data_IF_308586600508
#
_entry.id   IF_308586600508
#
_cell.length_a   1.000
_cell.length_b   1.000
_cell.length_c   1.000
_cell.angle_alpha   90.00
_cell.angle_beta   90.00
_cell.angle_gamma   90.00
#
_symmetry.space_group_name_H-M   'P 1'
#
loop_
_entity.id
_entity.type
_entity.pdbx_description
1 polymer ?
#
# COMPACT_ATOMS: atom_id res chain seq x y z
N UNK A 1 -7.25 9.58 -40.21
CA UNK A 1 -7.58 9.62 -41.39
C UNK A 1 -6.01 8.14 -41.59
N UNK A 2 -6.58 6.97 -41.87
CA UNK A 2 -6.08 5.79 -41.55
C UNK A 2 -5.32 5.73 -43.22
N UNK A 3 -5.78 6.33 -43.95
CA UNK A 3 -5.20 6.01 -45.58
C UNK A 3 -4.51 7.44 -46.28
N UNK A 4 -4.61 8.73 -45.46
CA UNK A 4 -4.41 9.89 -45.43
C UNK A 4 -4.97 10.49 -46.60
N UNK A 5 -6.53 9.87 -46.77
CA UNK A 5 -7.29 10.66 -47.56
C UNK A 5 -8.85 11.06 -47.24
N UNK A 6 -9.04 12.34 -47.40
CA UNK A 6 -10.50 12.45 -47.28
C UNK A 6 -11.79 11.50 -46.49
N UNK A 7 -12.43 11.85 -45.69
CA UNK A 7 -13.34 10.77 -45.17
C UNK A 7 -14.59 11.07 -46.21
N UNK A 8 -14.45 11.76 -47.07
CA UNK A 8 -15.39 12.37 -48.23
C UNK A 8 -14.90 11.12 -49.25
N UNK A 9 -13.72 10.95 -49.81
CA UNK A 9 -13.35 9.86 -50.63
C UNK A 9 -13.56 8.52 -50.46
N UNK A 10 -13.46 8.13 -49.16
CA UNK A 10 -13.78 6.84 -49.13
C UNK A 10 -14.92 6.57 -48.97
N UNK A 11 -15.96 7.55 -48.43
CA UNK A 11 -17.39 7.61 -48.82
C UNK A 11 -18.17 7.52 -50.06
N UNK A 12 -17.59 8.01 -51.14
CA UNK A 12 -17.40 8.37 -52.62
C UNK A 12 -16.85 6.90 -53.22
N UNK A 13 -16.36 6.10 -52.86
CA UNK A 13 -15.76 5.00 -53.14
C UNK A 13 -16.17 4.04 -53.07
N UNK A 14 -17.01 3.46 -51.73
CA UNK A 14 -18.23 2.82 -51.35
C UNK A 14 -19.35 3.09 -51.18
N UNK A 15 -20.25 4.25 -51.70
CA UNK A 15 -21.19 4.45 -52.28
C UNK A 15 -21.26 3.86 -53.94
N UNK A 16 -20.27 4.04 -54.57
CA UNK A 16 -20.11 3.84 -55.90
C UNK A 16 -20.12 1.90 -56.13
N UNK A 17 -19.39 1.42 -55.03
CA UNK A 17 -19.85 -0.28 -55.11
C UNK A 17 -21.16 -0.47 -54.80
N UNK A 18 -21.41 -0.08 -53.72
CA UNK A 18 -23.24 -0.19 -53.51
C UNK A 18 -23.62 0.18 -54.38
N UNK A 19 -24.00 0.78 -55.37
CA UNK A 19 -25.17 1.20 -56.49
C UNK A 19 -25.29 0.29 -57.37
N UNK A 20 -24.49 -0.94 -57.67
CA UNK A 20 -24.85 -2.25 -58.34
C UNK A 20 -24.54 -1.93 -59.99
N UNK A 21 -24.61 -2.60 -60.38
CA UNK A 21 -23.90 -2.60 -61.61
C UNK A 21 -24.73 -1.57 -63.27
N UNK A 22 -25.96 -1.28 -62.59
CA UNK A 22 -26.53 -1.12 -63.08
C UNK A 22 -27.39 0.64 -63.33
N UNK A 23 -26.74 1.22 -62.03
CA UNK A 23 -27.73 2.48 -61.98
C UNK A 23 -26.14 3.15 -62.09
N UNK A 24 -24.97 3.55 -62.61
CA UNK A 24 -24.10 4.53 -62.52
C UNK A 24 -23.76 4.30 -64.07
N UNK A 25 -24.48 5.32 -64.55
CA UNK A 25 -24.10 5.46 -66.04
C UNK A 25 -22.70 5.70 -66.44
N UNK A 26 -21.98 4.71 -67.27
CA UNK A 26 -20.65 5.00 -67.72
C UNK A 26 -19.41 5.59 -66.96
N UNK A 27 -19.53 5.97 -65.44
CA UNK A 27 -18.69 6.41 -64.89
C UNK A 27 -17.73 4.99 -64.13
N UNK A 28 -16.80 4.97 -64.75
CA UNK A 28 -15.11 4.47 -64.31
C UNK A 28 -15.61 3.36 -63.22
N UNK A 29 -15.07 1.75 -63.99
CA UNK A 29 -14.65 0.67 -62.94
C UNK A 29 -13.03 1.17 -62.44
N UNK A 30 -13.00 2.04 -61.65
CA UNK A 30 -11.49 1.77 -60.77
C UNK A 30 -10.94 1.03 -60.08
N UNK A 31 -9.40 0.38 -60.21
CA UNK A 31 -9.23 -0.27 -59.65
C UNK A 31 -9.83 -0.50 -58.15
N UNK A 32 -9.94 0.66 -57.47
CA UNK A 32 -10.39 0.49 -56.04
C UNK A 32 -11.64 -0.24 -56.18
N UNK A 33 -12.80 0.11 -57.12
CA UNK A 33 -14.21 -0.72 -57.13
C UNK A 33 -13.60 -1.92 -57.24
N UNK A 34 -13.18 -2.59 -58.50
CA UNK A 34 -12.71 -4.33 -58.56
C UNK A 34 -12.38 -5.00 -57.40
N UNK A 35 -11.52 -4.20 -56.18
CA UNK A 35 -10.82 -4.88 -54.96
C UNK A 35 -11.96 -4.96 -54.06
N UNK A 36 -13.50 -4.05 -53.63
CA UNK A 36 -14.26 -3.76 -53.12
C UNK A 36 -15.26 -4.72 -53.26
N UNK A 37 -15.79 -4.89 -54.49
CA UNK A 37 -16.80 -5.55 -55.19
C UNK A 37 -16.94 -6.82 -54.59
N UNK A 38 -17.89 -7.12 -53.88
CA UNK A 38 -17.99 -8.64 -53.49
C UNK A 38 -17.70 -8.72 -52.48
N UNK A 39 -17.11 -7.95 -51.80
CA UNK A 39 -16.66 -7.69 -50.20
C UNK A 39 -18.08 -7.49 -49.08
N UNK A 40 -18.32 -7.84 -47.87
CA UNK A 40 -18.89 -7.11 -47.03
C UNK A 40 -18.35 -6.42 -46.28
N UNK A 41 -19.00 -4.88 -46.56
CA UNK A 41 -18.48 -3.66 -46.32
C UNK A 41 -18.45 -3.21 -44.97
N UNK A 42 -19.25 -3.57 -44.49
CA UNK A 42 -19.97 -3.39 -42.81
C UNK A 42 -20.54 -4.61 -42.02
N UNK A 43 -20.06 -4.11 -40.96
CA UNK A 43 -20.78 -5.19 -39.80
C UNK A 43 -21.92 -5.03 -39.81
N UNK A 44 -23.01 -6.29 -40.49
CA UNK A 44 -24.61 -6.13 -40.41
C UNK A 44 -24.97 -6.55 -39.36
N UNK A 45 -24.33 -7.18 -38.15
CA UNK A 45 -25.13 -7.28 -36.62
C UNK A 45 -23.69 -6.08 -36.09
N UNK A 46 -24.76 -4.54 -35.11
CA UNK A 46 -24.46 -3.89 -34.54
C UNK A 46 -26.01 -3.38 -34.29
N UNK A 47 -26.88 -4.72 -34.31
CA UNK A 47 -28.42 -4.43 -33.91
C UNK A 47 -28.58 -3.98 -32.39
N UNK A 48 -27.52 -4.45 -31.46
CA UNK A 48 -28.36 -3.92 -29.90
C UNK A 48 -27.57 -3.61 -28.89
N UNK A 49 -25.97 -3.17 -29.41
CA UNK A 49 -25.17 -2.53 -28.49
C UNK A 49 -24.72 -0.95 -28.69
N UNK A 50 -25.20 -0.83 -29.35
CA UNK A 50 -24.89 0.90 -29.68
C UNK A 50 -26.09 1.67 -29.37
N UNK A 51 -25.86 2.62 -28.27
CA UNK A 51 -26.33 4.31 -27.96
C UNK A 51 -26.91 4.10 -29.24
N UNK A 52 -28.19 4.81 -28.95
CA UNK A 52 -29.28 5.62 -30.10
C UNK A 52 -29.10 6.88 -29.65
N UNK A 53 -27.92 7.69 -29.69
CA UNK A 53 -28.15 8.76 -30.11
C UNK A 53 -28.13 9.65 -31.67
N UNK A 54 -28.95 10.21 -31.74
CA UNK A 54 -29.71 10.92 -33.19
C UNK A 54 -29.39 11.17 -33.99
N UNK A 55 -28.14 9.93 -34.59
CA UNK A 55 -27.47 9.91 -36.04
C UNK A 55 -27.80 9.07 -36.78
N UNK A 56 -28.86 7.87 -36.81
CA UNK A 56 -28.93 6.70 -37.52
C UNK A 56 -27.98 5.33 -37.01
N UNK A 57 -28.18 3.93 -37.51
CA UNK A 57 -26.92 3.45 -37.44
C UNK A 57 -25.53 3.52 -37.46
N UNK A 58 -24.97 3.23 -36.54
CA UNK A 58 -22.92 3.03 -36.69
C UNK A 58 -23.05 2.26 -37.70
N UNK A 59 -22.34 2.57 -38.95
CA UNK A 59 -21.91 1.92 -39.59
C UNK A 59 -20.26 1.55 -39.82
N UNK A 60 -19.64 0.47 -39.23
CA UNK A 60 -18.32 0.07 -38.80
C UNK A 60 -18.13 -0.96 -39.75
N UNK A 61 -16.76 -0.19 -40.62
CA UNK A 61 -16.02 -0.92 -41.94
C UNK A 61 -15.22 -2.41 -41.34
N UNK A 62 -15.71 -3.33 -42.05
CA UNK A 62 -14.85 -4.53 -41.49
C UNK A 62 -13.32 -4.27 -41.81
N UNK A 63 -12.74 -5.04 -41.37
CA UNK A 63 -10.60 -4.99 -41.19
C UNK A 63 -10.18 -4.99 -42.15
N UNK A 64 -10.87 -6.21 -43.08
CA UNK A 64 -10.47 -6.59 -44.79
C UNK A 64 -10.62 -5.22 -45.42
N UNK A 65 -11.61 -5.08 -45.45
CA UNK A 65 -12.00 -3.95 -46.18
C UNK A 65 -10.83 -2.66 -45.70
N UNK A 66 -10.65 -2.40 -44.33
CA UNK A 66 -9.80 -1.85 -43.89
C UNK A 66 -8.36 -1.85 -44.77
N UNK A 67 -7.80 -3.14 -44.72
CA UNK A 67 -6.51 -3.74 -45.09
C UNK A 67 -6.48 -3.59 -46.83
N UNK A 68 -7.42 -3.38 -47.71
CA UNK A 68 -7.17 -3.20 -48.92
C UNK A 68 -7.39 -1.68 -49.09
N UNK A 69 -8.36 -0.96 -48.49
CA UNK A 69 -8.00 0.08 -48.37
C UNK A 69 -6.73 1.29 -47.89
N UNK A 70 -5.91 0.40 -47.13
CA UNK A 70 -4.46 0.95 -46.83
C UNK A 70 -3.65 0.19 -47.85
N UNK A 71 -4.04 -1.13 -48.26
CA UNK A 71 -2.71 -1.38 -49.34
C UNK A 71 -2.63 -0.56 -50.72
N UNK A 72 -4.19 -0.67 -51.01
CA UNK A 72 -4.50 0.60 -52.47
C UNK A 72 -3.84 2.39 -52.37
N UNK A 73 -3.75 2.36 -51.20
CA UNK A 73 -3.42 3.57 -50.92
C UNK A 73 -1.96 3.70 -51.03
N UNK A 74 -1.56 2.90 -50.11
CA UNK A 74 -0.14 2.78 -50.05
C UNK A 74 1.21 2.68 -50.99
N UNK A 75 0.10 1.40 -52.47
CA UNK A 75 0.66 1.97 -53.64
C UNK A 75 0.40 2.83 -54.53
N UNK A 76 -0.50 3.85 -54.21
CA UNK A 76 -0.18 5.03 -54.33
C UNK A 76 0.81 6.43 -53.77
N UNK A 77 1.42 6.25 -53.20
CA UNK A 77 2.44 6.65 -52.53
C UNK A 77 1.79 7.80 -51.49
N UNK A 78 1.07 7.27 -50.40
CA UNK A 78 0.33 7.65 -49.51
C UNK A 78 1.35 7.28 -48.31
N UNK A 79 1.75 8.42 -47.40
CA UNK A 79 2.96 7.90 -46.83
C UNK A 79 2.32 7.51 -45.66
N UNK A 80 0.53 8.04 -45.28
CA UNK A 80 -0.35 8.09 -44.24
C UNK A 80 -0.40 6.54 -44.03
N UNK A 81 -0.76 5.98 -45.25
CA UNK A 81 -1.51 4.45 -45.48
C UNK A 81 -0.03 3.40 -45.55
N UNK A 82 0.88 4.04 -46.22
CA UNK A 82 2.04 3.02 -46.01
C UNK A 82 2.37 2.75 -44.42
N UNK A 83 2.54 3.85 -43.65
CA UNK A 83 3.17 4.01 -42.25
C UNK A 83 1.89 2.90 -41.66
N UNK A 84 0.37 2.95 -41.88
CA UNK A 84 -0.33 2.51 -41.27
C UNK A 84 0.38 0.63 -41.80
N UNK A 85 -0.01 0.53 -42.95
CA UNK A 85 0.76 -0.92 -43.49
C UNK A 85 1.66 -1.45 -42.55
N UNK A 86 2.76 -0.28 -42.55
CA UNK A 86 3.69 -1.04 -41.94
C UNK A 86 3.60 -1.49 -40.15
N UNK A 87 2.22 -0.75 -39.74
CA UNK A 87 2.33 -0.73 -38.53
C UNK A 87 1.39 -1.99 -38.25
N UNK A 88 0.32 -2.62 -39.28
CA UNK A 88 -0.33 -3.41 -39.36
C UNK A 88 0.70 -4.41 -39.60
N UNK A 89 1.62 -4.58 -40.18
CA UNK A 89 2.92 -5.80 -40.19
C UNK A 89 3.65 -6.28 -39.04
N UNK A 90 3.51 -4.59 -38.12
CA UNK A 90 4.54 -5.47 -36.61
C UNK A 90 3.56 -5.46 -35.37
N UNK A 91 2.21 -5.68 -35.57
CA UNK A 91 1.66 -5.51 -34.29
C UNK A 91 0.32 -6.08 -35.19
N UNK A 92 -0.17 -6.45 -35.93
CA UNK A 92 -1.44 -6.71 -36.36
C UNK A 92 -2.46 -5.61 -36.55
N UNK A 93 -3.69 -5.77 -37.34
CA UNK A 93 -4.87 -5.15 -37.30
C UNK A 93 -5.37 -4.94 -36.15
N UNK A 94 -5.50 -5.94 -35.23
CA UNK A 94 -6.15 -5.83 -33.91
C UNK A 94 -5.59 -5.00 -32.76
N UNK A 95 -4.49 -5.96 -32.32
CA UNK A 95 -3.26 -4.80 -31.68
C UNK A 95 -3.58 -3.07 -32.08
N UNK A 96 -3.20 -2.85 -33.48
CA UNK A 96 -3.10 -1.99 -34.19
C UNK A 96 -4.23 -0.94 -33.20
N UNK A 97 -5.04 -1.06 -33.97
CA UNK A 97 -6.63 -1.01 -33.72
C UNK A 97 -6.68 -0.53 -31.90
N UNK A 98 -6.33 -1.45 -31.38
CA UNK A 98 -6.55 -1.24 -29.50
C UNK A 98 -5.59 -0.08 -29.60
N UNK A 99 -4.47 -0.31 -29.77
CA UNK A 99 -3.31 1.01 -29.29
C UNK A 99 -4.25 2.44 -29.98
N UNK A 100 -4.71 2.38 -30.82
CA UNK A 100 -5.33 3.53 -31.69
C UNK A 100 -5.98 4.19 -31.07
N UNK A 101 -7.08 3.45 -30.21
CA UNK A 101 -8.20 3.43 -29.64
C UNK A 101 -8.05 3.73 -27.74
N UNK A 102 -6.92 3.51 -27.73
CA UNK A 102 -6.63 3.38 -26.48
C UNK A 102 -7.07 2.22 -25.48
N UNK A 103 -7.08 1.74 -26.48
CA UNK A 103 -7.95 0.38 -25.82
C UNK A 103 -6.81 -0.56 -25.12
N UNK A 104 -6.57 -0.86 -23.93
CA UNK A 104 -5.43 -1.86 -23.59
C UNK A 104 -6.10 -3.03 -23.33
N UNK A 105 -5.77 -3.94 -23.81
CA UNK A 105 -6.38 -4.87 -23.59
C UNK A 105 -6.11 -5.96 -22.23
N UNK A 106 -7.13 -6.19 -21.80
CA UNK A 106 -6.85 -6.90 -20.37
C UNK A 106 -5.66 -7.76 -20.46
N UNK A 107 -4.85 -7.61 -20.16
CA UNK A 107 -3.52 -8.69 -19.91
C UNK A 107 -4.68 -10.51 -19.53
N UNK A 108 -4.00 -11.23 -20.41
CA UNK A 108 -4.07 -12.75 -20.16
C UNK A 108 -3.71 -13.41 -18.86
N UNK A 109 -4.60 -13.14 -17.87
CA UNK A 109 -4.63 -13.85 -16.22
C UNK A 109 -4.10 -15.00 -15.91
N UNK A 110 -3.79 -15.83 -15.26
CA UNK A 110 -3.89 -17.22 -14.93
C UNK A 110 -3.40 -16.99 -13.04
N UNK A 111 -4.61 -17.82 -12.35
CA UNK A 111 -4.37 -17.76 -10.88
C UNK A 111 -3.54 -19.17 -10.86
N UNK A 112 -2.80 -19.19 -10.18
CA UNK A 112 -1.16 -19.59 -9.84
C UNK A 112 -1.58 -20.41 -7.94
N UNK A 113 -2.22 -20.72 -7.77
CA UNK A 113 -2.05 -21.00 -5.64
C UNK A 113 -2.88 -19.55 -5.84
N UNK A 114 -2.32 -19.30 -5.08
CA UNK A 114 -2.58 -17.30 -4.59
C UNK A 114 -2.44 -16.19 -5.31
N UNK A 115 -1.31 -16.25 -6.35
CA UNK A 115 -0.55 -15.73 -6.96
C UNK A 115 -1.47 -15.78 -8.45
N UNK A 116 -1.62 -14.39 -8.59
CA UNK A 116 -2.20 -13.49 -9.86
C UNK A 116 -1.06 -13.42 -10.94
N UNK A 117 -1.17 -14.10 -11.99
CA UNK A 117 0.29 -13.82 -13.19
C UNK A 117 -0.45 -13.62 -14.27
N UNK A 118 0.10 -12.37 -14.85
CA UNK A 118 0.25 -11.97 -16.44
C UNK A 118 0.68 -13.07 -17.23
N UNK A 119 0.32 -13.72 -18.53
CA UNK A 119 0.74 -14.67 -18.90
C UNK A 119 0.46 -14.23 -20.63
N UNK A 120 1.46 -14.82 -21.32
CA UNK A 120 0.95 -14.55 -22.51
C UNK A 120 1.86 -15.60 -23.26
N UNK A 121 1.25 -16.45 -24.42
CA UNK A 121 1.64 -17.83 -25.25
C UNK A 121 1.88 -17.31 -26.63
N UNK A 122 2.91 -17.85 -26.75
CA UNK A 122 3.50 -17.96 -28.52
C UNK A 122 3.74 -19.35 -28.87
N UNK A 123 3.57 -20.03 -30.22
CA UNK A 123 3.62 -20.88 -30.54
C UNK A 123 5.09 -20.90 -31.32
N UNK A 124 5.99 -21.67 -31.00
CA UNK A 124 7.09 -21.55 -31.54
C UNK A 124 7.63 -22.98 -32.47
N UNK A 125 8.76 -23.20 -33.53
CA UNK A 125 9.19 -24.09 -33.99
C UNK A 125 10.49 -24.44 -33.38
N UNK A 126 10.24 -25.75 -32.54
CA UNK A 126 11.85 -26.06 -31.76
C UNK A 126 12.36 -27.00 -32.86
N UNK A 127 11.96 -27.48 -33.68
CA UNK A 127 12.66 -28.25 -35.00
C UNK A 127 11.17 -28.60 -35.82
N UNK A 128 12.54 -29.25 -36.98
CA UNK A 128 11.46 -29.12 -38.41
C UNK A 128 10.03 -30.35 -37.98
N UNK A 129 10.17 -30.93 -37.09
CA UNK A 129 9.08 -31.60 -37.20
C UNK A 129 7.98 -31.08 -35.49
N UNK A 130 8.53 -30.30 -35.06
CA UNK A 130 8.31 -30.12 -33.44
C UNK A 130 7.73 -28.69 -33.61
N UNK A 131 6.38 -28.44 -33.07
CA UNK A 131 5.97 -27.01 -32.54
C UNK A 131 5.75 -26.78 -31.04
N UNK A 132 5.67 -26.03 -30.38
CA UNK A 132 5.62 -25.93 -28.97
C UNK A 132 5.06 -24.68 -28.59
N UNK A 133 4.11 -24.48 -27.58
CA UNK A 133 3.97 -23.52 -26.96
C UNK A 133 4.68 -23.08 -25.63
N UNK A 134 5.18 -21.41 -25.59
CA UNK A 134 6.06 -20.76 -24.82
C UNK A 134 5.22 -20.33 -24.38
N UNK A 135 5.64 -20.48 -22.91
CA UNK A 135 4.89 -19.45 -21.88
C UNK A 135 5.71 -18.12 -21.27
N UNK A 136 5.29 -17.13 -21.23
CA UNK A 136 6.12 -16.13 -20.56
C UNK A 136 5.03 -15.24 -19.44
N UNK A 137 5.82 -14.97 -18.37
CA UNK A 137 4.90 -14.71 -16.94
C UNK A 137 5.50 -13.28 -16.36
N UNK A 138 4.79 -12.31 -16.11
CA UNK A 138 5.24 -11.29 -15.04
C UNK A 138 3.98 -10.99 -13.78
N UNK A 139 4.65 -10.63 -12.56
CA UNK A 139 3.81 -10.27 -11.40
C UNK A 139 3.38 -8.73 -12.01
N UNK A 140 2.24 -9.03 -11.40
CA UNK A 140 1.02 -7.43 -12.11
C UNK A 140 1.45 -6.62 -10.61
N UNK A 141 1.93 -6.97 -9.80
CA UNK A 141 2.16 -5.74 -9.03
C UNK A 141 3.68 -5.83 -8.55
N UNK A 142 4.36 -6.27 -8.17
CA UNK A 142 5.87 -6.48 -8.50
C UNK A 142 6.73 -6.48 -9.46
N UNK A 143 6.28 -6.46 -10.83
CA UNK A 143 6.82 -6.33 -12.16
C UNK A 143 8.11 -7.24 -12.76
N UNK A 144 8.50 -8.07 -11.57
CA UNK A 144 9.14 -9.40 -11.52
C UNK A 144 8.76 -10.33 -12.61
N UNK A 145 9.31 -10.86 -13.77
CA UNK A 145 9.11 -11.58 -14.73
C UNK A 145 9.57 -12.78 -15.40
N UNK A 146 9.59 -13.45 -16.23
CA UNK A 146 10.38 -14.70 -16.34
C UNK A 146 9.41 -16.22 -17.11
N UNK A 147 10.50 -16.74 -17.31
CA UNK A 147 9.67 -17.94 -18.54
C UNK A 147 9.60 -19.59 -17.55
N UNK A 148 8.24 -20.05 -17.70
CA UNK A 148 8.42 -21.44 -16.91
C UNK A 148 9.39 -22.43 -17.33
N UNK A 149 10.11 -23.45 -16.74
CA UNK A 149 11.31 -24.11 -17.00
C UNK A 149 11.23 -25.40 -18.61
N UNK A 150 9.81 -25.60 -19.02
CA UNK A 150 9.44 -26.01 -20.38
C UNK A 150 9.51 -25.21 -21.26
N UNK A 151 9.18 -24.26 -21.09
CA UNK A 151 8.93 -23.11 -22.26
C UNK A 151 10.72 -22.72 -22.38
N UNK A 152 11.53 -22.48 -21.44
CA UNK A 152 12.87 -22.13 -21.67
C UNK A 152 13.56 -22.92 -22.50
N UNK A 153 13.35 -24.56 -22.00
CA UNK A 153 13.68 -25.53 -22.92
C UNK A 153 13.20 -25.86 -24.05
N UNK A 154 12.35 -25.05 -24.64
CA UNK A 154 12.09 -24.66 -26.00
C UNK A 154 12.24 -24.25 -26.49
N UNK A 155 12.85 -22.89 -26.34
CA UNK A 155 13.46 -22.04 -26.55
C UNK A 155 14.96 -22.16 -26.74
N UNK A 156 15.31 -23.41 -25.55
CA UNK A 156 16.82 -23.73 -25.97
C UNK A 156 17.18 -24.69 -27.02
N UNK A 157 16.36 -25.03 -27.83
CA UNK A 157 16.00 -25.93 -29.01
C UNK A 157 16.24 -27.40 -28.67
N UNK A 158 14.88 -27.30 -27.48
CA UNK A 158 14.49 -28.79 -26.69
C UNK A 158 15.74 -29.23 -25.65
N UNK A 159 16.78 -28.76 -25.03
CA UNK A 159 17.54 -29.05 -24.45
C UNK A 159 16.73 -29.62 -23.01
N UNK A 160 17.33 -31.15 -22.55
CA UNK A 160 16.56 -31.61 -21.72
C UNK A 160 16.54 -30.77 -20.40
N UNK A 161 15.37 -30.78 -19.94
CA UNK A 161 14.61 -29.71 -18.78
C UNK A 161 15.68 -29.86 -17.69
N UNK A 162 16.01 -31.12 -17.38
CA UNK A 162 17.38 -31.77 -16.16
C UNK A 162 18.32 -30.36 -15.97
N UNK A 163 19.00 -30.13 -17.42
CA UNK A 163 19.76 -29.63 -17.52
C UNK A 163 19.92 -28.37 -17.33
N UNK A 164 18.63 -27.87 -17.64
CA UNK A 164 18.67 -26.44 -17.21
C UNK A 164 18.50 -26.12 -15.56
N UNK A 165 17.61 -27.39 -15.04
CA UNK A 165 17.29 -27.27 -14.03
C UNK A 165 18.73 -27.49 -12.82
N UNK A 166 19.91 -28.49 -13.60
CA UNK A 166 21.18 -27.90 -13.12
C UNK A 166 21.64 -26.80 -13.22
N UNK A 167 21.39 -26.07 -14.20
CA UNK A 167 22.09 -24.75 -14.31
C UNK A 167 21.55 -23.58 -13.27
N UNK A 168 20.18 -23.50 -13.34
CA UNK A 168 19.56 -22.47 -12.83
C UNK A 168 19.28 -22.75 -10.77
N UNK A 169 19.91 -23.92 -10.89
CA UNK A 169 20.10 -23.91 -9.78
C UNK A 169 21.54 -24.02 -8.70
N UNK A 170 22.15 -23.15 -9.44
CA UNK A 170 23.69 -22.14 -9.43
C UNK A 170 23.16 -20.78 -8.16
N UNK A 171 21.72 -20.65 -8.60
CA UNK A 171 21.80 -19.55 -8.55
C UNK A 171 20.57 -19.23 -7.47
N UNK A 172 20.99 -18.15 -6.21
CA UNK A 172 20.20 -17.74 -5.09
C UNK A 172 18.53 -17.89 -5.78
N UNK A 173 17.29 -18.27 -5.07
CA UNK A 173 16.21 -17.66 -5.86
C UNK A 173 15.94 -17.78 -6.81
N UNK A 174 16.16 -18.76 -7.60
CA UNK A 174 16.26 -18.97 -9.21
C UNK A 174 14.86 -18.55 -9.82
N UNK A 175 13.52 -19.15 -9.00
CA UNK A 175 12.22 -19.32 -9.25
C UNK A 175 11.66 -17.60 -8.76
N UNK A 176 10.67 -17.21 -9.52
CA UNK A 176 9.54 -15.94 -9.21
C UNK A 176 8.95 -16.89 -7.80
N UNK A 177 8.82 -17.89 -7.53
CA UNK A 177 8.31 -18.32 -6.00
C UNK A 177 8.86 -19.51 -5.28
N UNK A 178 9.81 -19.75 -4.83
CA UNK A 178 10.02 -21.46 -4.45
C UNK A 178 9.14 -22.53 -4.27
N UNK A 179 7.35 -22.29 -4.39
CA UNK A 179 6.92 -23.60 -3.70
C UNK A 179 5.48 -23.57 -4.66
N UNK A 180 5.98 -23.55 -5.90
CA UNK A 180 4.90 -23.79 -7.09
C UNK A 180 5.22 -25.54 -7.91
N UNK A 181 4.30 -25.73 -8.27
CA UNK A 181 4.43 -27.03 -9.33
C UNK A 181 4.75 -26.30 -10.67
N UNK A 182 4.79 -25.05 -10.71
CA UNK A 182 5.04 -23.83 -11.98
C UNK A 182 7.01 -23.66 -11.91
N UNK A 183 7.48 -24.13 -12.10
CA UNK A 183 8.95 -23.38 -11.97
C UNK A 183 9.32 -22.22 -13.50
N UNK A 184 8.85 -21.23 -12.42
CA UNK A 184 8.89 -19.99 -13.30
C UNK A 184 10.22 -18.98 -13.25
N UNK A 185 11.57 -19.47 -14.13
CA UNK A 185 12.73 -19.17 -13.88
C UNK A 185 13.05 -17.27 -13.84
N UNK A 186 13.24 -16.59 -12.69
CA UNK A 186 13.28 -15.16 -13.14
C UNK A 186 13.85 -14.77 -14.42
N UNK A 187 13.84 -13.73 -14.91
CA UNK A 187 14.02 -12.80 -16.47
C UNK A 187 15.70 -12.76 -16.63
N UNK A 188 16.33 -12.50 -15.75
CA UNK A 188 17.97 -12.32 -15.62
C UNK A 188 18.51 -13.69 -16.18
N UNK A 189 17.88 -14.49 -14.88
CA UNK A 189 18.54 -16.36 -15.21
C UNK A 189 17.97 -16.75 -16.67
N UNK A 190 16.98 -16.31 -17.23
CA UNK A 190 16.81 -17.09 -18.42
C UNK A 190 17.56 -16.41 -18.92
N UNK A 191 17.78 -15.10 -19.33
CA UNK A 191 18.97 -14.68 -20.07
C UNK A 191 20.35 -15.15 -20.14
N UNK A 192 20.67 -15.83 -18.56
CA UNK A 192 21.97 -16.05 -18.58
C UNK A 192 22.13 -17.74 -19.06
N UNK A 193 20.66 -18.30 -18.71
CA UNK A 193 20.70 -19.84 -19.76
C UNK A 193 20.63 -19.60 -20.90
N UNK A 194 19.97 -18.97 -21.88
CA UNK A 194 20.00 -18.68 -23.42
C UNK A 194 20.99 -18.20 -23.36
N UNK A 195 21.69 -17.46 -23.34
CA UNK A 195 23.24 -17.40 -23.60
C UNK A 195 23.71 -18.22 -23.08
N UNK A 196 24.07 -19.16 -22.26
CA UNK A 196 25.08 -20.22 -21.81
C UNK A 196 24.91 -21.82 -22.97
N UNK A 197 23.14 -21.70 -23.25
CA UNK A 197 23.11 -22.83 -24.28
C UNK A 197 23.32 -22.48 -25.42
N UNK A 198 23.09 -20.64 -25.96
CA UNK A 198 23.92 -20.86 -27.07
C UNK A 198 24.92 -20.08 -27.83
N UNK A 199 26.10 -20.02 -26.39
CA UNK A 199 27.39 -19.42 -27.04
C UNK A 199 28.49 -20.04 -26.15
N UNK A 200 27.89 -20.93 -24.71
CA UNK A 200 28.94 -21.00 -24.01
C UNK A 200 29.11 -23.23 -24.20
N UNK A 201 27.77 -23.20 -23.93
CA UNK A 201 27.92 -24.91 -23.74
C UNK A 201 28.39 -25.42 -25.51
N UNK A 202 28.34 -27.03 -25.21
CA UNK A 202 28.97 -27.71 -26.45
C UNK A 202 27.68 -28.72 -26.58
N UNK A 203 27.07 -29.17 -27.72
CA UNK A 203 26.85 -28.22 -28.54
C UNK A 203 26.29 -26.93 -28.50
N UNK A 204 26.22 -25.51 -28.80
CA UNK A 204 25.79 -24.58 -29.34
C UNK A 204 23.92 -25.15 -29.65
N UNK A 205 23.54 -24.63 -29.45
CA UNK A 205 21.87 -24.12 -29.62
C UNK A 205 21.76 -22.63 -30.73
N UNK A 206 21.33 -22.95 -31.61
CA UNK A 206 20.90 -21.83 -32.59
C UNK A 206 19.64 -21.18 -32.21
N UNK A 207 18.65 -22.08 -31.88
CA UNK A 207 17.46 -21.37 -31.25
C UNK A 207 17.70 -20.82 -29.78
N UNK A 208 18.74 -21.16 -29.07
CA UNK A 208 19.28 -20.13 -27.95
C UNK A 208 19.78 -18.85 -28.29
N UNK A 209 20.66 -18.73 -29.15
CA UNK A 209 21.32 -17.62 -29.31
C UNK A 209 20.15 -16.44 -30.45
N UNK A 210 19.48 -17.21 -31.02
CA UNK A 210 18.10 -16.22 -31.67
C UNK A 210 17.34 -16.04 -30.55
N UNK A 211 16.77 -16.53 -29.10
CA UNK A 211 16.13 -15.74 -28.22
C UNK A 211 17.00 -15.39 -27.07
N UNK A 212 18.18 -15.42 -26.96
CA UNK A 212 19.05 -14.23 -26.30
C UNK A 212 18.75 -13.28 -27.06
N UNK A 213 19.37 -12.76 -28.44
CA UNK A 213 19.03 -12.04 -28.94
C UNK A 213 17.56 -11.27 -29.45
N UNK A 214 16.74 -12.17 -29.45
CA UNK A 214 15.19 -11.64 -29.26
C UNK A 214 15.00 -10.90 -28.65
N UNK A 215 15.00 -11.38 -27.21
CA UNK A 215 15.06 -11.36 -25.56
C UNK A 215 15.54 -10.28 -25.02
N UNK A 216 16.68 -9.56 -25.61
CA UNK A 216 17.44 -8.69 -24.80
C UNK A 216 16.73 -7.25 -25.40
N UNK A 217 16.96 -6.39 -24.43
CA UNK A 217 17.23 -6.43 -22.67
C UNK A 217 15.75 -7.18 -22.24
N UNK A 218 15.50 -8.40 -21.58
CA UNK A 218 14.85 -9.70 -21.46
C UNK A 218 13.55 -9.56 -20.75
N UNK A 219 13.65 -8.00 -19.72
CA UNK A 219 12.78 -7.53 -18.45
C UNK A 219 11.98 -6.79 -19.63
N UNK A 220 12.16 -5.74 -20.20
CA UNK A 220 11.39 -5.20 -21.07
C UNK A 220 10.29 -6.02 -22.14
N UNK A 221 10.99 -7.09 -22.73
CA UNK A 221 10.44 -7.51 -23.65
C UNK A 221 9.09 -8.40 -23.13
N UNK A 222 9.68 -9.13 -22.09
CA UNK A 222 8.87 -10.18 -21.22
C UNK A 222 7.29 -8.68 -20.75
N UNK A 223 7.63 -8.03 -20.37
CA UNK A 223 6.66 -6.79 -19.96
C UNK A 223 5.66 -6.68 -21.15
N UNK A 224 6.45 -6.15 -22.40
CA UNK A 224 5.68 -6.17 -23.87
C UNK A 224 4.59 -7.20 -24.07
N UNK A 225 5.36 -8.30 -23.71
CA UNK A 225 4.65 -9.55 -24.20
C UNK A 225 3.35 -10.07 -23.37
N UNK A 226 4.00 -9.94 -22.35
CA UNK A 226 2.40 -10.17 -21.26
C UNK A 226 1.37 -8.63 -21.03
N UNK A 227 1.65 -7.65 -22.03
CA UNK A 227 1.10 -6.80 -21.91
C UNK A 227 1.08 -5.77 -20.29
N UNK A 228 2.38 -6.22 -19.82
CA UNK A 228 2.70 -5.41 -18.42
C UNK A 228 2.12 -3.94 -18.36
N UNK A 229 1.73 -3.39 -17.09
CA UNK A 229 1.70 -2.15 -16.97
C UNK A 229 2.01 -1.83 -15.96
N UNK A 230 3.34 -0.94 -15.81
CA UNK A 230 3.47 -0.73 -14.62
C UNK A 230 2.37 -0.21 -13.62
N UNK A 231 2.17 -0.10 -12.39
CA UNK A 231 1.08 -0.12 -12.33
C UNK A 231 1.71 1.34 -12.00
N UNK A 232 0.45 2.60 -12.04
CA UNK A 232 1.22 3.84 -12.30
C UNK A 232 0.70 4.21 -10.49
N UNK A 233 1.93 4.11 -9.89
CA UNK A 233 2.29 5.09 -8.92
C UNK A 233 1.15 6.26 -9.11
N UNK A 234 0.12 6.29 -8.22
CA UNK A 234 -0.78 7.23 -8.71
C UNK A 234 -0.40 8.03 -8.30
N UNK A 235 -0.30 9.52 -8.41
CA UNK A 235 0.15 10.89 -8.08
C UNK A 235 -0.53 10.93 -6.40
N UNK A 236 -1.63 10.35 -6.17
CA UNK A 236 -2.35 10.15 -4.97
C UNK A 236 -1.13 9.45 -4.27
N UNK A 237 -0.61 8.22 -4.58
CA UNK A 237 0.02 7.03 -3.85
C UNK A 237 1.16 7.66 -3.32
N UNK A 238 2.06 8.54 -4.06
CA UNK A 238 3.28 9.28 -4.65
C UNK A 238 3.16 10.30 -3.26
N UNK A 239 1.96 11.22 -3.25
CA UNK A 239 1.61 12.07 -2.23
C UNK A 239 1.03 11.41 -0.87
N UNK A 240 0.82 10.32 -0.84
CA UNK A 240 0.58 9.46 0.56
C UNK A 240 2.04 8.86 1.23
N UNK A 241 2.70 8.70 0.27
CA UNK A 241 4.06 8.26 0.53
C UNK A 241 4.91 9.71 1.47
N UNK A 242 4.46 10.79 0.58
CA UNK A 242 5.41 11.62 1.19
C UNK A 242 5.12 11.91 2.52
N UNK A 243 3.23 11.63 2.52
CA UNK A 243 2.98 12.42 3.82
C UNK A 243 3.03 11.35 4.65
N UNK A 244 3.46 10.11 4.63
CA UNK A 244 3.25 9.07 5.66
C UNK A 244 5.09 9.18 5.89
N UNK A 245 5.77 9.83 4.91
CA UNK A 245 7.24 10.16 5.47
C UNK A 245 7.36 11.20 6.22
N UNK A 246 6.81 12.58 5.78
CA UNK A 246 6.75 14.09 6.82
C UNK A 246 5.88 13.40 8.17
N UNK A 247 4.72 12.43 8.15
CA UNK A 247 4.47 11.97 9.68
C UNK A 247 5.15 11.03 10.59
N UNK A 248 6.06 10.34 9.56
CA UNK A 248 6.83 9.59 10.34
C UNK A 248 7.79 10.48 11.05
N UNK A 249 8.27 11.27 10.43
CA UNK A 249 9.40 12.35 10.76
C UNK A 249 8.45 13.18 11.83
N UNK A 250 7.79 13.55 12.08
CA UNK A 250 7.18 14.57 12.99
C UNK A 250 6.46 13.41 14.06
N UNK A 251 6.40 12.36 14.04
CA UNK A 251 6.23 11.32 15.12
C UNK A 251 7.49 11.56 15.75
N UNK A 252 8.45 11.00 14.92
CA UNK A 252 9.68 10.82 15.66
C UNK A 252 10.17 12.05 16.28
N UNK A 253 10.11 13.32 15.82
CA UNK A 253 10.67 14.54 16.58
C UNK A 253 9.72 15.00 17.47
N UNK A 254 8.37 14.78 17.48
CA UNK A 254 7.66 14.37 19.13
C UNK A 254 8.07 13.63 19.99
N UNK A 255 8.58 12.19 19.51
CA UNK A 255 8.99 11.51 20.27
C UNK A 255 10.11 11.69 21.10
N UNK A 256 11.40 12.42 20.24
CA UNK A 256 12.23 12.69 20.88
C UNK A 256 12.12 13.97 21.62
N UNK A 257 11.23 14.93 21.67
CA UNK A 257 10.82 16.21 22.30
C UNK A 257 10.21 15.91 23.72
N UNK A 258 9.50 14.88 23.67
CA UNK A 258 8.84 13.87 24.58
C UNK A 258 9.48 13.36 25.35
N UNK A 259 10.67 12.87 25.03
CA UNK A 259 11.90 12.08 25.49
C UNK A 259 11.33 10.54 25.74
N UNK A 260 10.74 10.31 24.87
CA UNK A 260 9.82 9.04 24.79
C UNK A 260 10.66 7.90 24.69
N UNK A 261 11.92 7.51 24.06
CA UNK A 261 12.27 6.68 23.66
C UNK A 261 14.13 6.60 24.48
N UNK A 262 14.28 7.80 25.56
CA UNK A 262 15.14 7.90 26.19
C UNK A 262 14.93 7.81 27.93
N UNK A 263 13.69 7.62 28.41
CA UNK A 263 13.09 7.14 29.60
C UNK A 263 12.74 5.97 30.24
N UNK A 264 12.74 5.33 30.76
CA UNK A 264 12.84 4.10 31.99
C UNK A 264 10.89 3.89 31.27
N UNK A 265 10.17 2.75 30.40
CA UNK A 265 9.30 2.73 30.75
C UNK A 265 7.97 3.11 31.63
N UNK A 266 8.58 2.82 32.99
CA UNK A 266 7.97 3.38 34.08
C UNK A 266 7.46 4.88 33.92
N UNK A 267 8.74 5.50 34.10
CA UNK A 267 8.69 7.28 33.68
C UNK A 267 8.01 7.87 33.09
N UNK A 268 7.85 6.95 31.86
CA UNK A 268 6.82 7.36 30.73
C UNK A 268 5.96 7.41 31.08
N UNK A 269 4.80 6.26 31.50
CA UNK A 269 4.01 6.67 31.69
C UNK A 269 3.38 7.49 32.75
N UNK A 270 4.22 7.78 33.54
CA UNK A 270 3.72 8.95 35.06
C UNK A 270 3.75 10.06 34.31
N UNK A 271 5.30 10.26 33.38
CA UNK A 271 5.05 11.54 32.15
C UNK A 271 3.58 11.60 31.78
N UNK A 272 3.21 10.78 30.61
CA UNK A 272 2.33 10.50 29.75
C UNK A 272 0.88 11.09 31.29
N UNK A 273 0.43 10.59 32.21
CA UNK A 273 -0.37 11.10 33.02
C UNK A 273 -0.82 11.91 33.42
N UNK A 274 0.65 13.08 34.00
CA UNK A 274 1.24 14.37 34.04
C UNK A 274 0.75 15.35 33.09
N UNK A 275 0.91 14.72 31.42
CA UNK A 275 0.75 15.92 30.36
C UNK A 275 -0.93 16.09 30.23
N UNK A 276 -1.39 14.40 30.51
CA UNK A 276 -3.07 14.31 30.38
C UNK A 276 -3.76 14.90 31.49
N UNK A 277 -3.52 14.96 32.60
CA UNK A 277 -4.07 15.71 33.65
C UNK A 277 -3.56 17.27 33.85
N UNK A 278 -2.69 17.81 33.16
CA UNK A 278 -2.75 19.12 32.52
C UNK A 278 -3.42 19.21 31.82
N UNK A 279 -3.50 18.36 30.27
CA UNK A 279 -4.57 18.80 29.81
C UNK A 279 -6.21 18.54 30.36
N UNK A 280 -6.56 17.88 31.24
CA UNK A 280 -8.01 17.35 31.39
C UNK A 280 -8.56 18.28 32.44
N UNK A 281 -7.93 19.14 32.98
CA UNK A 281 -7.48 20.21 34.02
C UNK A 281 -7.35 21.72 33.38
N UNK A 282 -8.90 21.70 32.25
CA UNK A 282 -8.48 22.93 31.67
C UNK A 282 -8.10 24.24 32.50
N UNK A 283 -7.53 24.87 31.62
CA UNK A 283 -6.66 26.83 32.15
C UNK A 283 -6.68 26.71 34.04
N UNK A 284 -6.65 26.14 34.85
CA UNK A 284 -7.02 25.74 36.35
C UNK A 284 -5.82 26.33 36.65
N UNK A 285 -5.85 27.38 37.80
CA UNK A 285 -5.47 27.63 38.63
C UNK A 285 -4.68 27.06 39.84
N UNK A 286 -4.07 25.43 39.33
CA UNK A 286 -3.27 24.65 39.87
C UNK A 286 -2.22 24.69 38.57
N UNK A 287 -0.85 24.99 39.49
CA UNK A 287 0.27 24.77 39.25
C UNK A 287 0.67 23.46 39.59
N UNK A 288 0.99 22.39 38.66
CA UNK A 288 1.57 21.29 38.58
C UNK A 288 3.25 21.24 38.59
N UNK A 289 3.43 20.41 39.61
CA UNK A 289 4.60 19.87 40.17
C UNK A 289 5.26 18.45 40.09
N UNK A 290 6.26 18.29 39.38
CA UNK A 290 6.77 17.01 39.07
C UNK A 290 7.74 17.15 39.90
N UNK A 291 7.94 16.09 40.87
CA UNK A 291 9.09 16.23 41.60
C UNK A 291 10.60 15.80 41.13
N UNK A 292 11.60 16.63 41.11
CA UNK A 292 13.06 16.85 40.74
C UNK A 292 13.99 15.99 41.35
N UNK A 293 14.76 14.84 41.18
CA UNK A 293 15.93 14.76 41.88
C UNK A 293 16.22 14.52 43.09
N UNK A 294 15.95 12.99 43.91
CA UNK A 294 16.93 12.83 45.05
C UNK A 294 17.97 11.78 44.52
N UNK A 295 19.10 11.91 45.27
CA UNK A 295 20.16 11.39 44.27
C UNK A 295 20.26 9.79 43.87
N UNK A 296 19.13 9.01 44.06
CA UNK A 296 19.01 7.69 43.81
C UNK A 296 17.82 7.70 42.86
N UNK A 297 18.25 6.62 41.44
CA UNK A 297 17.32 6.93 40.87
C UNK A 297 15.96 5.99 40.92
N UNK A 298 15.18 6.72 41.61
CA UNK A 298 13.61 6.53 41.60
C UNK A 298 12.70 7.65 41.10
N UNK A 299 12.52 7.71 40.05
CA UNK A 299 12.07 9.11 39.27
C UNK A 299 10.41 9.01 39.70
N UNK A 300 9.78 10.18 39.79
CA UNK A 300 8.49 10.86 39.67
C UNK A 300 7.34 10.33 39.52
N UNK A 301 7.27 9.62 41.52
CA UNK A 301 5.71 8.92 41.66
C UNK A 301 5.10 9.61 42.42
N UNK A 302 5.19 11.13 42.30
CA UNK A 302 4.31 11.92 43.14
C UNK A 302 3.90 13.30 41.90
N UNK A 303 2.50 13.32 42.23
CA UNK A 303 2.29 14.93 41.37
C UNK A 303 1.66 15.58 42.58
N UNK A 304 2.23 16.94 42.51
CA UNK A 304 1.83 17.96 43.27
C UNK A 304 0.70 18.92 42.53
N UNK A 305 -0.55 19.02 43.03
CA UNK A 305 -1.57 20.27 42.60
C UNK A 305 -1.52 20.89 43.30
N UNK A 306 -1.05 22.14 42.94
CA UNK A 306 -1.07 23.44 44.10
C UNK A 306 -2.07 24.41 43.53
N UNK A 307 -3.23 24.90 44.36
CA UNK A 307 -4.04 25.69 43.85
C UNK A 307 -3.71 27.45 43.88
N UNK A 308 -3.26 28.02 42.35
CA UNK A 308 -3.08 29.33 42.39
C UNK A 308 -3.65 30.51 43.12
N UNK A 309 -5.04 30.41 43.03
CA UNK A 309 -6.42 31.20 43.55
C UNK A 309 -7.63 30.58 43.63
N UNK A 310 -7.88 30.94 44.79
CA UNK A 310 -8.79 30.92 45.75
C UNK A 310 -10.62 30.55 44.75
N UNK A 311 -10.82 31.39 43.89
CA UNK A 311 -12.29 31.51 43.28
C UNK A 311 -12.33 29.98 42.39
N UNK A 312 -14.00 29.46 42.73
CA UNK A 312 -13.74 28.22 42.54
C UNK A 312 -14.09 28.01 40.91
N UNK A 313 -13.37 27.01 40.72
CA UNK A 313 -13.82 26.37 39.28
C UNK A 313 -15.20 25.46 38.82
N UNK A 314 -15.38 26.03 37.95
CA UNK A 314 -17.08 25.92 37.66
C UNK A 314 -17.21 24.79 36.76
N UNK A 315 -15.72 24.45 36.33
CA UNK A 315 -15.62 23.38 35.55
C UNK A 315 -15.59 21.96 35.99
N UNK A 316 -16.43 20.82 35.61
CA UNK A 316 -16.19 19.50 36.45
C UNK A 316 -14.50 18.77 36.66
N UNK A 317 -14.34 18.48 37.42
CA UNK A 317 -13.26 17.81 37.90
C UNK A 317 -13.22 15.95 37.26
N UNK A 318 -12.39 15.62 37.30
CA UNK A 318 -12.08 13.94 36.95
C UNK A 318 -12.79 13.67 38.13
N UNK A 319 -13.26 12.25 37.85
CA UNK A 319 -14.10 11.41 39.10
C UNK A 319 -13.23 11.61 40.43
N UNK A 320 -13.54 11.51 41.51
CA UNK A 320 -12.47 11.38 42.71
C UNK A 320 -11.80 12.86 43.04
N UNK A 321 -11.27 13.03 42.21
CA UNK A 321 -10.67 14.58 42.48
C UNK A 321 -11.75 15.92 43.55
N UNK A 322 -11.35 16.44 44.34
CA UNK A 322 -11.60 17.21 45.22
C UNK A 322 -11.54 19.02 44.54
N UNK A 323 -12.67 19.25 44.02
CA UNK A 323 -12.23 20.96 43.94
C UNK A 323 -11.92 21.84 44.92
N UNK A 324 -11.97 21.71 46.45
CA UNK A 324 -11.71 22.62 47.39
C UNK A 324 -10.47 22.38 47.86
N UNK A 325 -9.51 21.56 47.29
CA UNK A 325 -8.28 21.22 48.01
C UNK A 325 -6.93 22.11 47.67
N UNK A 326 -6.50 22.57 48.31
CA UNK A 326 -5.49 23.57 48.26
C UNK A 326 -4.13 23.09 47.92
N UNK A 327 -3.89 21.48 48.30
CA UNK A 327 -2.39 20.91 47.90
C UNK A 327 -3.02 19.64 47.59
N UNK A 328 -3.32 19.14 46.39
CA UNK A 328 -3.31 17.38 46.11
C UNK A 328 -1.92 16.89 46.07
N UNK A 329 -1.67 15.72 46.54
CA UNK A 329 -0.51 15.27 46.29
C UNK A 329 -0.93 13.56 45.62
N UNK A 330 -0.56 13.27 44.48
CA UNK A 330 -1.06 12.07 43.87
C UNK A 330 0.44 11.44 43.37
N UNK A 331 0.17 10.02 43.89
CA UNK A 331 1.23 8.72 43.34
C UNK A 331 -0.16 8.13 41.87
N UNK A 332 0.79 7.42 40.67
CA UNK A 332 0.00 7.35 39.48
C UNK A 332 0.88 5.58 39.74
N UNK A 333 -0.22 4.26 39.37
CA UNK A 333 0.66 3.04 38.62
C UNK A 333 -0.12 3.08 37.17
N UNK A 334 0.44 2.93 36.67
CA UNK A 334 0.14 2.45 35.37
C UNK A 334 0.06 0.60 35.33
N UNK A 335 -0.85 -0.05 33.90
CA UNK A 335 -1.03 -0.93 33.91
C UNK A 335 0.56 -1.88 34.01
N UNK A 336 1.93 -1.49 33.95
CA UNK A 336 2.72 -2.23 34.34
C UNK A 336 3.42 -2.38 35.52
N UNK A 337 2.70 -1.82 36.73
CA UNK A 337 2.80 -1.37 37.55
C UNK A 337 1.56 -1.80 38.72
N UNK A 338 1.47 -2.50 39.92
CA UNK A 338 0.70 -2.42 40.98
C UNK A 338 0.63 -1.06 41.91
N UNK A 339 -0.61 -0.64 42.50
CA UNK A 339 -0.51 0.09 43.94
C UNK A 339 -0.17 -0.59 44.60
N UNK A 340 1.02 -0.74 45.44
CA UNK A 340 0.83 -1.56 46.55
C UNK A 340 0.50 -1.07 47.72
N UNK A 341 1.23 -1.54 49.20
CA UNK A 341 1.21 -1.09 50.40
C UNK A 341 2.70 -0.52 50.60
N UNK A 342 3.69 -0.59 49.97
CA UNK A 342 4.65 0.05 49.72
C UNK A 342 4.42 1.56 49.02
N UNK A 343 4.15 1.61 47.83
CA UNK A 343 3.57 2.68 46.83
C UNK A 343 2.66 3.42 48.01
N UNK A 344 1.76 2.83 49.38
CA UNK A 344 1.30 4.28 49.67
C UNK A 344 1.78 4.83 50.96
N UNK A 345 2.82 3.78 51.76
CA UNK A 345 4.06 4.46 52.19
C UNK A 345 4.64 5.09 51.99
N UNK A 346 5.16 5.48 50.53
CA UNK A 346 6.04 6.38 49.84
C UNK A 346 5.10 7.94 50.07
N UNK A 347 4.35 7.33 49.27
CA UNK A 347 2.90 9.00 49.13
C UNK A 347 2.85 9.51 50.59
N UNK A 348 2.97 8.52 51.42
CA UNK A 348 2.44 9.55 53.01
C UNK A 348 4.36 9.92 53.34
N UNK A 349 5.19 9.29 52.94
CA UNK A 349 6.79 9.68 53.13
C UNK A 349 6.95 11.26 52.69
N UNK A 350 6.48 11.21 51.38
CA UNK A 350 6.41 12.28 50.68
C UNK A 350 5.34 13.30 51.15
N UNK A 351 4.76 13.22 51.48
CA UNK A 351 3.82 14.11 52.37
C UNK A 351 4.29 14.63 53.13
N UNK A 352 4.75 13.98 54.48
CA UNK A 352 5.16 14.62 55.32
C UNK A 352 6.26 15.56 55.25
N UNK A 353 7.47 14.78 54.08
CA UNK A 353 8.41 15.65 53.49
C UNK A 353 8.25 17.00 53.34
N UNK A 354 7.00 16.71 52.25
CA UNK A 354 6.83 18.27 51.53
C UNK A 354 6.08 19.23 52.55
N UNK A 355 5.57 18.76 53.08
CA UNK A 355 4.86 19.63 54.76
C UNK A 355 6.05 20.36 55.83
N UNK A 356 7.30 19.60 55.52
CA UNK A 356 8.12 20.21 56.07
C UNK A 356 8.81 20.93 55.27
N UNK A 357 9.13 21.18 53.85
CA UNK A 357 9.89 21.83 53.06
C UNK A 357 9.18 23.17 53.55
N UNK A 358 7.51 23.03 53.02
CA UNK A 358 6.81 24.38 52.85
C UNK A 358 6.71 24.73 54.62
N UNK A 359 6.73 24.40 55.74
CA UNK A 359 6.91 24.57 57.19
C UNK A 359 8.67 25.58 57.00
N UNK A 360 9.57 24.97 56.39
CA UNK A 360 10.88 25.96 56.22
C UNK A 360 10.98 27.34 55.42
N UNK A 361 9.74 27.28 54.69
CA UNK A 361 9.16 28.20 54.22
C UNK A 361 8.12 29.33 54.42
N UNK A 362 7.72 28.80 56.16
CA UNK A 362 7.02 29.59 56.38
C UNK A 362 6.80 29.76 57.84
N UNK A 363 8.10 30.69 58.44
CA UNK A 363 8.72 30.34 59.81
C UNK A 363 8.54 29.62 60.75
N UNK A 364 9.00 28.00 59.76
CA UNK A 364 8.95 26.73 60.93
C UNK A 364 7.34 26.19 61.37
N UNK A 365 6.31 27.19 60.56
CA UNK A 365 5.31 26.67 61.10
C UNK A 365 4.60 25.61 60.29
N UNK A 366 4.11 24.36 60.41
CA UNK A 366 3.79 23.03 59.74
C UNK A 366 2.37 23.50 59.41
N UNK A 367 2.07 23.54 58.06
CA UNK A 367 0.69 23.70 57.37
C UNK A 367 0.04 22.95 57.74
N UNK A 368 -1.26 23.23 58.00
CA UNK A 368 -2.45 22.48 58.58
C UNK A 368 -2.62 21.47 57.51
N UNK A 369 -3.18 19.81 58.25
CA UNK A 369 -3.24 18.79 57.81
C UNK A 369 -4.34 18.49 56.81
N UNK A 370 -5.20 19.68 56.79
CA UNK A 370 -6.79 19.99 56.48
C UNK A 370 -6.67 20.50 55.07
N UNK A 371 -5.10 21.86 54.42
CA UNK A 371 -4.98 22.13 53.40
C UNK A 371 -4.41 20.75 52.42
N UNK A 372 -3.83 19.10 52.56
CA UNK A 372 -3.73 18.23 51.91
C UNK A 372 -5.02 17.49 51.58
N UNK A 373 -5.01 16.95 50.43
CA UNK A 373 -5.30 15.59 50.13
C UNK A 373 -4.28 14.79 49.56
N UNK A 374 -4.70 13.39 49.73
CA UNK A 374 -3.77 12.50 48.88
C UNK A 374 -4.52 11.88 48.33
N UNK A 375 -3.87 11.41 46.86
CA UNK A 375 -4.91 10.59 45.91
C UNK A 375 -3.73 9.18 45.68
N UNK A 376 -4.21 8.00 45.14
CA UNK A 376 -4.02 7.22 44.54
C UNK A 376 -4.41 7.04 43.13
N UNK A 377 -3.85 6.77 42.25
CA UNK A 377 -4.91 6.41 41.12
C UNK A 377 -3.88 5.27 40.45
N UNK A 378 -4.62 4.51 39.61
CA UNK A 378 -4.24 2.95 39.14
C UNK A 378 -5.12 2.75 37.96
N UNK A 379 -4.92 2.32 36.78
CA UNK A 379 -5.62 1.80 36.17
C UNK A 379 -6.02 0.06 36.18
N UNK A 380 -5.37 -0.67 36.66
CA UNK A 380 -6.08 -1.74 37.61
C UNK A 380 -6.21 -1.70 38.89
N UNK A 381 -7.43 -2.19 38.96
CA UNK A 381 -7.67 -2.47 40.44
C UNK A 381 -6.83 -3.44 41.63
N UNK A 382 -6.35 -2.99 42.59
CA UNK A 382 -4.98 -3.42 43.21
C UNK A 382 -5.91 -4.44 44.54
N UNK A 383 -5.89 -5.59 43.65
CA UNK A 383 -6.74 -6.65 44.64
C UNK A 383 -5.92 -6.92 46.06
N UNK A 384 -4.40 -7.33 45.94
CA UNK A 384 -3.64 -7.86 46.87
C UNK A 384 -3.80 -6.28 48.30
N UNK A 385 -3.70 -4.91 47.85
CA UNK A 385 -3.61 -4.07 48.63
C UNK A 385 -4.63 -3.96 49.02
N UNK A 386 -6.28 -3.98 48.38
CA UNK A 386 -7.67 -3.88 48.80
C UNK A 386 -7.91 -5.13 50.18
N UNK A 387 -7.28 -6.20 49.48
CA UNK A 387 -7.14 -7.57 50.47
C UNK A 387 -6.46 -6.92 51.77
N UNK A 388 -5.19 -6.76 51.85
CA UNK A 388 -4.05 -6.61 52.91
C UNK A 388 -4.98 -5.43 53.83
N UNK A 389 -5.44 -4.78 53.34
CA UNK A 389 -5.92 -3.20 53.97
C UNK A 389 -7.40 -3.40 54.99
N UNK A 390 -8.35 -4.30 54.29
CA UNK A 390 -9.40 -4.78 55.21
C UNK A 390 -10.39 -3.85 55.25
N UNK A 391 -10.88 -3.48 56.56
CA UNK A 391 -11.41 -2.50 57.17
C UNK A 391 -11.38 -0.91 56.43
N UNK A 392 -9.98 -0.76 56.47
CA UNK A 392 -9.82 0.63 56.25
C UNK A 392 -9.81 0.38 54.71
N UNK A 393 -9.86 -0.50 53.74
CA UNK A 393 -10.44 0.13 52.30
C UNK A 393 -12.43 0.09 52.24
N UNK A 394 -12.42 0.87 51.78
CA UNK A 394 -14.05 1.57 51.88
C UNK A 394 -14.05 2.28 50.67
N UNK A 395 -15.02 1.16 50.02
CA UNK A 395 -15.98 1.78 48.76
C UNK A 395 -16.94 3.26 48.52
N UNK A 396 -17.01 3.87 47.79
CA UNK A 396 -17.60 5.32 48.17
C UNK A 396 -18.93 5.43 47.07
N UNK A 397 -20.00 5.85 47.00
CA UNK A 397 -21.22 6.01 46.14
C UNK A 397 -20.76 6.08 44.85
N UNK A 398 -19.32 6.70 44.37
CA UNK A 398 -18.89 6.92 42.79
C UNK A 398 -18.05 5.45 42.76
N UNK A 399 -18.56 5.05 41.40
CA UNK A 399 -17.82 3.69 41.29
C UNK A 399 -16.38 4.26 40.72
N UNK A 400 -15.43 3.11 40.94
CA UNK A 400 -13.91 3.07 40.78
C UNK A 400 -13.34 4.33 41.96
N UNK A 401 -14.23 4.61 42.99
CA UNK A 401 -13.04 5.63 43.78
C UNK A 401 -13.75 5.31 44.76
N UNK A 402 -12.12 4.80 46.10
CA UNK A 402 -12.43 4.24 47.12
C UNK A 402 -11.64 5.15 48.72
N UNK A 403 -12.01 4.77 49.71
CA UNK A 403 -11.07 5.41 50.32
C UNK A 403 -10.30 4.24 50.99
N UNK A 404 -9.36 5.13 51.40
CA UNK A 404 -8.36 4.31 52.38
C UNK A 404 -7.46 4.87 53.46
N UNK A 405 -8.23 4.68 54.33
CA UNK A 405 -8.55 5.44 56.01
C UNK A 405 -6.78 4.79 57.04
N UNK A 406 -6.02 5.49 57.20
CA UNK A 406 -5.05 5.08 57.47
C UNK A 406 -4.86 6.17 59.19
N UNK A 407 -5.56 5.69 59.98
CA UNK A 407 -5.51 6.65 61.23
C UNK A 407 -6.16 7.77 61.04
N UNK A 408 -5.82 8.90 61.11
CA UNK A 408 -6.39 10.49 60.70
C UNK A 408 -5.91 10.68 58.95
N UNK A 409 -5.52 9.90 58.52
CA UNK A 409 -5.48 10.34 56.95
C UNK A 409 -6.16 9.38 55.99
N UNK A 410 -7.32 10.22 55.24
CA UNK A 410 -7.55 9.39 54.03
C UNK A 410 -7.35 9.61 52.74
N UNK A 411 -7.15 8.52 52.45
CA UNK A 411 -6.39 8.44 50.96
C UNK A 411 -7.11 8.22 49.61
N UNK A 412 -8.01 8.85 48.64
CA UNK A 412 -8.48 9.06 47.94
C UNK A 412 -8.02 8.21 46.67
N UNK A 413 -8.31 6.77 46.38
CA UNK A 413 -8.19 6.10 45.26
C UNK A 413 -9.15 5.89 43.94
N UNK A 414 -8.41 5.87 43.05
CA UNK A 414 -9.29 6.08 42.06
C UNK A 414 -8.26 4.82 40.74
N UNK A 415 -9.59 3.97 40.44
CA UNK A 415 -9.09 3.25 39.95
C UNK A 415 -9.98 3.50 38.36
N UNK A 416 -9.14 4.27 37.17
CA UNK A 416 -9.22 4.77 36.01
C UNK A 416 -9.53 3.10 35.14
N UNK A 417 -10.78 3.36 34.23
CA UNK A 417 -10.79 1.89 33.46
C UNK A 417 -10.21 2.27 32.14
#
# INVERSE_FOLDING_TARGET
>A
MLCGVTHRVIQNAIQTVKKGKGEVAQIRETNLYNLLKNKIIFLEEVAQISPKQKGGPVKVICSDVCAILIRYYAEKDKAAAMKTALAFMEFGIEQYIYIKVGFIPKPETIMFDELELLINKETIQVNKARQEEVQYFTNPITGECGIDINSLSFLCGGVAVKHIETFVANYPEPFLQPQQTLKIVKAAICADVLYHFGYENKPRKTLAQYFAQTLDPIVPVLHKKTNYQTPAATAREDQLEQQVELLKRENQRLRELAQIDTADPIVHWHRIMGQVLARVLPNLNWELHFERNTSVTQLLDILILKRSNSEATTAPLPDGLLPHVDIGMLTYKSHQESLTEWSIQELISHYVGYRKILSNNDNNNLPAAERFQLYAVTTAFPQALAASMGFSWQATDQLGVYNLILGKLTIIVIVTK
#
